data_IF_531417450404
#
_entry.id   IF_531417450404
#
_cell.length_a   1.000
_cell.length_b   1.000
_cell.length_c   1.000
_cell.angle_alpha   90.00
_cell.angle_beta   90.00
_cell.angle_gamma   90.00
#
_symmetry.space_group_name_H-M   'P 1'
#
loop_
_entity.id
_entity.type
_entity.pdbx_description
1 polymer ?
#
# COMPACT_ATOMS: atom_id res chain seq x y z
N UNK A 1 -56.27 -53.60 26.52
CA UNK A 1 -55.93 -53.17 25.50
C UNK A 1 -54.72 -52.10 26.24
N UNK A 2 -53.70 -52.93 26.17
CA UNK A 2 -52.71 -51.27 26.90
C UNK A 2 -51.85 -50.53 26.22
N UNK A 3 -52.25 -49.51 25.80
CA UNK A 3 -51.52 -48.42 25.08
C UNK A 3 -50.12 -48.04 25.55
N UNK A 4 -48.89 -48.83 25.18
CA UNK A 4 -47.67 -47.95 25.32
C UNK A 4 -47.61 -46.34 24.79
N UNK A 5 -47.00 -45.47 25.62
CA UNK A 5 -47.01 -44.54 25.57
C UNK A 5 -44.97 -44.34 25.56
N UNK A 6 -44.82 -44.19 24.19
CA UNK A 6 -43.65 -44.13 23.37
C UNK A 6 -42.94 -42.91 23.53
N UNK A 7 -42.34 -42.40 24.98
CA UNK A 7 -41.86 -40.56 24.79
C UNK A 7 -40.03 -40.59 23.84
N UNK A 8 -40.46 -40.00 22.94
CA UNK A 8 -39.83 -39.13 22.05
C UNK A 8 -38.54 -38.15 22.96
N UNK A 9 -37.35 -38.56 22.95
CA UNK A 9 -36.25 -37.55 23.74
C UNK A 9 -35.87 -37.04 22.63
N UNK A 10 -36.07 -35.19 22.79
CA UNK A 10 -35.60 -34.33 21.73
C UNK A 10 -33.88 -34.86 21.54
N UNK A 11 -33.92 -35.12 19.86
CA UNK A 11 -32.77 -34.81 19.18
C UNK A 11 -32.10 -33.60 19.55
N UNK A 12 -30.61 -33.87 19.49
CA UNK A 12 -29.51 -32.85 20.18
C UNK A 12 -29.21 -31.99 18.43
N UNK A 13 -29.63 -31.00 18.64
CA UNK A 13 -29.56 -30.45 17.10
C UNK A 13 -27.90 -29.79 17.30
N UNK A 14 -26.88 -30.78 16.78
CA UNK A 14 -25.54 -30.20 16.72
C UNK A 14 -25.80 -29.06 15.43
N UNK A 15 -25.35 -27.75 16.48
CA UNK A 15 -25.25 -26.68 15.49
C UNK A 15 -23.79 -26.64 15.28
N UNK A 16 -23.48 -27.28 14.58
CA UNK A 16 -22.32 -27.32 13.09
C UNK A 16 -22.25 -25.57 13.36
N UNK A 17 -21.10 -25.13 14.20
CA UNK A 17 -20.31 -23.69 13.75
C UNK A 17 -19.37 -24.21 12.30
N UNK A 18 -19.97 -23.78 11.48
CA UNK A 18 -19.60 -23.42 10.35
C UNK A 18 -18.79 -22.49 10.35
N UNK A 19 -17.08 -22.68 10.54
CA UNK A 19 -15.97 -21.77 10.25
C UNK A 19 -15.69 -21.70 9.37
N UNK A 20 -16.42 -20.48 8.99
CA UNK A 20 -16.17 -19.87 7.38
C UNK A 20 -14.30 -19.44 7.75
N UNK A 21 -13.42 -19.83 7.26
CA UNK A 21 -11.76 -19.79 7.12
C UNK A 21 -11.93 -18.27 6.34
N UNK A 22 -11.70 -17.61 7.28
CA UNK A 22 -11.68 -16.34 7.00
C UNK A 22 -10.52 -16.13 6.38
N UNK A 23 -10.69 -15.62 5.22
CA UNK A 23 -8.99 -15.55 4.35
C UNK A 23 -8.27 -14.69 4.95
N UNK A 24 -7.00 -14.40 4.82
CA UNK A 24 -5.76 -13.45 5.73
C UNK A 24 -5.80 -12.34 5.04
N UNK A 25 -5.36 -11.62 5.70
CA UNK A 25 -5.40 -9.94 4.88
C UNK A 25 -3.48 -9.75 5.13
N UNK A 26 -3.66 -9.50 3.69
CA UNK A 26 -2.20 -8.85 3.17
C UNK A 26 -2.40 -7.80 2.62
N UNK A 27 -1.11 -6.90 3.31
CA UNK A 27 -1.21 -5.54 3.17
C UNK A 27 0.40 -5.41 2.37
N UNK A 28 -0.01 -4.73 0.87
CA UNK A 28 0.99 -4.88 -0.02
C UNK A 28 1.09 -3.43 -0.05
N UNK A 29 2.77 -2.77 -0.30
CA UNK A 29 3.41 -1.58 -0.97
C UNK A 29 4.32 -1.76 -1.20
N UNK A 30 4.78 -0.91 -2.31
CA UNK A 30 6.43 -0.41 -2.34
C UNK A 30 7.08 0.15 -0.89
N UNK A 31 8.05 0.04 -1.10
CA UNK A 31 9.23 1.04 -0.43
C UNK A 31 10.31 1.33 -0.88
N UNK A 32 10.48 2.68 -0.37
CA UNK A 32 12.07 3.42 -0.83
C UNK A 32 13.00 3.49 0.36
N UNK A 33 12.57 4.25 1.26
CA UNK A 33 13.08 4.62 2.46
C UNK A 33 12.67 5.28 3.85
N UNK A 34 11.50 5.33 3.69
CA UNK A 34 10.87 5.87 5.06
C UNK A 34 10.52 4.96 6.11
N UNK A 35 11.62 4.55 6.76
CA UNK A 35 11.58 3.47 7.88
C UNK A 35 10.87 4.26 9.34
N UNK A 36 10.59 4.83 9.15
CA UNK A 36 9.75 5.80 10.70
C UNK A 36 8.28 6.07 10.05
N UNK A 37 7.35 5.57 8.53
CA UNK A 37 6.01 5.30 8.32
C UNK A 37 5.99 4.01 8.22
N UNK A 38 7.43 3.08 7.76
CA UNK A 38 6.98 1.75 7.89
C UNK A 38 6.51 1.35 9.37
N UNK A 39 7.34 1.36 10.08
CA UNK A 39 7.27 1.88 11.66
C UNK A 39 5.64 1.75 11.76
N UNK A 40 5.44 3.07 11.43
CA UNK A 40 4.01 3.67 11.83
C UNK A 40 2.87 2.85 11.51
N UNK A 41 3.03 2.52 10.00
CA UNK A 41 2.19 1.58 9.44
C UNK A 41 1.93 0.16 10.15
N UNK A 42 2.40 -0.46 10.20
CA UNK A 42 3.22 -1.74 10.76
C UNK A 42 2.21 -1.66 12.40
N UNK A 43 2.63 -0.49 13.29
CA UNK A 43 1.67 -0.45 14.57
C UNK A 43 0.62 -0.05 14.42
N UNK A 44 0.11 0.48 13.46
CA UNK A 44 -1.31 1.10 12.92
C UNK A 44 -2.19 -0.84 12.59
N UNK A 45 -1.86 -1.48 11.90
CA UNK A 45 -1.73 -2.43 10.86
C UNK A 45 -2.06 -3.73 11.91
N UNK A 46 -1.34 -4.13 12.70
CA UNK A 46 -0.59 -5.15 12.88
C UNK A 46 -1.56 -6.45 13.64
N UNK A 47 -2.98 -5.36 14.64
CA UNK A 47 -3.81 -6.55 14.62
C UNK A 47 -4.80 -6.83 13.40
N UNK A 48 -4.88 -6.10 12.42
CA UNK A 48 -5.50 -6.47 11.50
C UNK A 48 -5.27 -7.06 10.21
N UNK A 49 -3.32 -7.19 10.15
CA UNK A 49 -2.82 -7.86 8.78
C UNK A 49 -1.94 -9.20 9.58
N UNK A 50 -2.28 -9.94 8.28
CA UNK A 50 -1.74 -11.31 8.56
C UNK A 50 -0.50 -11.15 8.21
N UNK A 51 -0.28 -10.45 6.90
CA UNK A 51 0.97 -10.40 6.16
C UNK A 51 1.40 -9.14 5.45
N UNK A 52 2.62 -8.38 5.44
CA UNK A 52 2.52 -7.49 4.78
C UNK A 52 4.00 -7.86 4.24
N UNK A 53 3.84 -7.14 2.81
CA UNK A 53 4.12 -7.29 2.01
C UNK A 53 4.92 -6.03 0.92
N UNK A 54 6.49 -6.18 1.60
CA UNK A 54 7.28 -5.18 1.56
C UNK A 54 8.12 -5.24 0.32
N UNK A 55 7.94 -4.68 -1.25
CA UNK A 55 8.35 -4.69 -1.89
C UNK A 55 9.57 -3.59 -2.22
N UNK A 56 10.83 -4.10 -2.20
CA UNK A 56 12.18 -3.23 -2.42
C UNK A 56 12.61 -3.18 -3.50
N UNK A 57 13.00 -2.53 -4.58
CA UNK A 57 13.63 -2.60 -5.81
C UNK A 57 15.11 -2.05 -5.58
N UNK A 58 16.20 -2.53 -6.04
CA UNK A 58 17.75 -1.76 -5.64
C UNK A 58 18.32 -0.57 -6.83
N UNK A 59 16.81 -0.34 -7.53
CA UNK A 59 16.82 1.01 -7.98
C UNK A 59 15.69 1.34 -7.86
N UNK A 60 15.68 3.48 -8.12
CA UNK A 60 14.75 4.18 -7.85
C UNK A 60 14.14 4.06 -8.66
N UNK A 61 12.48 4.92 -9.13
CA UNK A 61 11.79 4.95 -10.28
C UNK A 61 12.75 6.07 -10.87
N UNK A 62 13.51 6.50 -10.56
CA UNK A 62 14.29 7.70 -11.45
C UNK A 62 15.46 6.78 -11.97
N UNK A 63 15.61 5.67 -11.83
CA UNK A 63 16.99 4.77 -12.18
C UNK A 63 18.07 4.85 -11.25
N UNK A 64 17.83 5.39 -10.35
CA UNK A 64 19.56 5.60 -9.57
C UNK A 64 19.63 4.31 -8.81
N UNK A 65 20.73 3.59 -8.26
CA UNK A 65 20.87 3.11 -7.92
C UNK A 65 20.56 2.67 -6.17
N UNK A 66 20.27 2.13 -6.04
CA UNK A 66 20.32 2.15 -3.88
C UNK A 66 20.27 1.41 -2.98
N UNK A 67 20.60 1.12 -1.85
CA UNK A 67 20.74 0.20 -0.91
C UNK A 67 19.18 -0.21 -0.89
N UNK A 68 19.15 -1.31 0.19
CA UNK A 68 18.46 -2.02 0.57
C UNK A 68 17.97 -1.83 1.84
N UNK A 69 16.72 -0.52 2.11
CA UNK A 69 16.73 0.49 3.64
C UNK A 69 16.26 -1.18 4.62
N UNK A 70 15.25 -1.36 3.86
CA UNK A 70 14.41 -2.49 5.01
C UNK A 70 15.32 -3.48 5.16
N UNK A 71 16.19 -4.27 4.54
CA UNK A 71 17.03 -5.39 4.40
C UNK A 71 18.15 -4.52 5.21
N UNK A 72 18.70 -3.39 5.60
CA UNK A 72 19.52 -2.71 6.20
C UNK A 72 19.05 -2.48 7.68
N UNK A 73 17.89 -2.80 7.90
CA UNK A 73 17.30 -2.03 9.17
C UNK A 73 16.23 -3.19 9.39
N UNK A 74 16.46 -4.64 8.90
CA UNK A 74 15.22 -5.48 9.86
C UNK A 74 15.50 -5.77 11.35
N UNK A 75 16.35 -5.38 11.82
CA UNK A 75 16.27 -5.48 13.34
C UNK A 75 15.42 -4.65 14.24
N UNK A 76 14.91 -3.18 13.64
CA UNK A 76 14.27 -2.37 13.93
C UNK A 76 12.75 -2.99 14.16
N UNK A 77 12.01 -3.96 13.12
CA UNK A 77 11.33 -4.31 12.90
C UNK A 77 11.00 -5.78 12.75
N UNK A 78 11.69 -6.74 14.28
CA UNK A 78 11.59 -7.70 14.31
C UNK A 78 9.98 -7.93 15.17
N UNK A 79 9.50 -7.22 16.00
CA UNK A 79 8.58 -7.34 16.64
C UNK A 79 7.68 -7.89 15.35
N UNK A 80 7.59 -7.41 14.08
CA UNK A 80 6.72 -7.76 13.25
C UNK A 80 7.43 -8.99 12.04
N UNK A 81 8.39 -9.18 12.52
CA UNK A 81 9.47 -10.41 11.67
C UNK A 81 8.31 -12.00 10.90
N UNK A 82 7.40 -11.84 11.81
CA UNK A 82 6.53 -13.34 11.40
C UNK A 82 5.54 -12.92 10.39
N UNK A 83 5.26 -11.59 10.40
CA UNK A 83 4.20 -11.11 9.48
C UNK A 83 5.11 -10.66 7.80
N UNK A 84 5.98 -10.23 7.83
CA UNK A 84 6.92 -9.72 6.73
C UNK A 84 7.26 -10.61 5.71
N UNK A 85 6.66 -10.54 4.49
CA UNK A 85 7.56 -10.77 3.35
C UNK A 85 7.93 -9.60 2.98
N UNK A 86 9.44 -9.53 2.29
CA UNK A 86 10.51 -9.05 1.85
C UNK A 86 10.43 -9.41 0.22
N UNK A 87 9.56 -8.95 -0.42
CA UNK A 87 10.65 -8.97 -2.08
C UNK A 87 11.34 -7.76 -2.70
N UNK A 88 12.52 -8.25 -3.43
CA UNK A 88 13.28 -7.92 -3.62
C UNK A 88 13.07 -7.40 -5.07
N UNK A 89 13.57 -6.75 -5.51
CA UNK A 89 13.26 -6.20 -7.07
C UNK A 89 15.03 -6.18 -7.64
N UNK A 90 16.07 -6.91 -8.21
CA UNK A 90 16.93 -6.79 -8.45
C UNK A 90 17.11 -6.82 -10.00
N UNK A 91 15.99 -7.03 -11.10
CA UNK A 91 16.00 -7.16 -12.46
C UNK A 91 15.07 -6.00 -12.78
N UNK A 92 15.11 -5.18 -12.43
CA UNK A 92 14.16 -3.78 -13.21
C UNK A 92 14.59 -3.84 -14.05
N UNK A 93 14.18 -3.62 -15.39
CA UNK A 93 14.74 -3.34 -17.04
C UNK A 93 15.48 -1.98 -16.90
N UNK A 94 16.86 -1.78 -17.29
CA UNK A 94 17.18 -0.37 -17.53
C UNK A 94 16.03 0.72 -19.29
N UNK A 95 15.83 -0.75 -19.88
CA UNK A 95 14.56 -0.19 -20.95
C UNK A 95 13.74 -1.14 -21.44
N UNK A 96 12.33 -0.65 -20.98
CA UNK A 96 11.03 -1.19 -21.25
C UNK A 96 10.49 -1.06 -22.85
N UNK A 97 11.07 -0.85 -23.66
CA UNK A 97 10.78 -0.95 -25.15
C UNK A 97 10.53 -2.18 -25.65
N UNK A 98 11.93 -2.81 -25.59
CA UNK A 98 12.00 -4.12 -26.21
C UNK A 98 11.90 -5.35 -25.45
N UNK A 99 11.17 -5.39 -24.37
CA UNK A 99 11.25 -6.28 -23.39
C UNK A 99 10.37 -7.75 -23.90
N UNK A 100 11.86 -8.90 -24.14
CA UNK A 100 10.95 -9.97 -24.28
C UNK A 100 9.80 -10.44 -24.04
N UNK A 101 9.21 -11.17 -24.49
CA UNK A 101 7.89 -12.01 -23.81
C UNK A 101 8.06 -13.31 -24.00
N UNK A 102 7.86 -14.02 -22.82
CA UNK A 102 8.13 -15.45 -22.39
C UNK A 102 7.25 -16.50 -23.01
N UNK A 103 7.66 -16.94 -24.43
CA UNK A 103 6.23 -17.57 -24.91
C UNK A 103 6.12 -18.79 -24.02
N UNK A 104 6.62 -19.46 -23.11
CA UNK A 104 6.53 -20.15 -22.36
C UNK A 104 7.40 -20.02 -21.01
N UNK A 105 6.69 -19.47 -19.93
CA UNK A 105 6.97 -19.78 -18.55
C UNK A 105 7.48 -20.76 -17.90
N UNK A 106 8.59 -21.50 -17.39
CA UNK A 106 8.97 -22.30 -16.67
C UNK A 106 8.44 -22.42 -15.25
N UNK A 107 8.44 -21.58 -14.71
CA UNK A 107 7.97 -21.69 -13.56
C UNK A 107 7.07 -20.41 -13.29
N UNK A 108 6.79 -19.70 -11.48
CA UNK A 108 5.81 -18.68 -11.27
C UNK A 108 6.70 -17.50 -11.32
N UNK A 109 7.97 -17.16 -11.10
CA UNK A 109 8.29 -16.15 -11.48
C UNK A 109 8.32 -15.52 -12.86
N UNK A 110 8.33 -16.53 -14.13
CA UNK A 110 8.28 -16.40 -15.11
C UNK A 110 7.53 -15.92 -15.64
N UNK A 111 6.17 -16.26 -15.26
CA UNK A 111 4.55 -16.42 -15.17
C UNK A 111 4.38 -14.76 -14.65
N UNK A 112 4.87 -14.26 -13.52
CA UNK A 112 4.42 -12.91 -12.95
C UNK A 112 5.23 -12.01 -13.94
N UNK A 113 6.42 -12.36 -14.06
CA UNK A 113 7.11 -11.69 -14.79
C UNK A 113 6.65 -10.91 -16.74
N UNK A 114 5.81 -12.24 -17.18
CA UNK A 114 4.73 -12.27 -18.31
C UNK A 114 3.80 -11.27 -18.10
N UNK A 115 3.05 -11.64 -16.57
CA UNK A 115 2.02 -10.64 -16.24
C UNK A 115 2.13 -9.18 -16.32
N UNK A 116 3.54 -8.86 -16.20
CA UNK A 116 4.18 -7.77 -15.76
C UNK A 116 4.22 -6.55 -16.96
N UNK A 117 4.98 -7.77 -17.99
CA UNK A 117 5.35 -7.21 -19.20
C UNK A 117 3.87 -7.32 -20.13
N UNK A 118 3.17 -7.53 -19.97
CA UNK A 118 1.42 -8.30 -20.61
C UNK A 118 1.14 -6.54 -20.20
N UNK A 119 0.99 -6.21 -19.24
CA UNK A 119 0.21 -4.34 -18.28
C UNK A 119 1.08 -3.78 -19.07
N UNK A 120 2.65 -3.71 -18.71
CA UNK A 120 3.52 -2.48 -19.58
C UNK A 120 3.31 -2.15 -21.09
N UNK A 121 2.68 -3.31 -22.03
CA UNK A 121 2.41 -3.31 -23.29
C UNK A 121 0.77 -2.88 -23.78
N UNK A 122 0.02 -2.96 -22.81
CA UNK A 122 -1.21 -2.91 -22.70
C UNK A 122 -1.67 -1.30 -21.94
N UNK A 123 -0.80 -0.96 -21.14
CA UNK A 123 -1.02 0.33 -20.35
C UNK A 123 -0.40 1.68 -21.34
N UNK A 124 -1.52 1.99 -22.38
CA UNK A 124 -1.44 3.32 -23.48
C UNK A 124 -0.20 4.06 -23.44
N UNK A 125 0.73 3.94 -23.77
CA UNK A 125 2.31 4.26 -23.93
C UNK A 125 3.11 4.61 -22.25
N UNK A 126 2.13 4.47 -21.51
CA UNK A 126 3.22 5.59 -20.59
C UNK A 126 4.26 4.37 -19.93
N UNK A 127 4.83 3.44 -19.75
CA UNK A 127 5.35 2.28 -19.00
C UNK A 127 6.85 2.32 -19.61
N UNK A 128 6.57 2.25 -21.89
CA UNK A 128 7.66 2.25 -22.14
C UNK A 128 7.89 3.27 -22.62
N UNK A 129 7.90 4.88 -22.79
CA UNK A 129 8.38 5.57 -23.29
C UNK A 129 8.78 6.65 -22.13
N UNK A 130 8.28 6.23 -21.38
CA UNK A 130 8.98 7.23 -19.81
C UNK A 130 9.35 5.91 -18.91
N UNK A 131 10.79 6.11 -19.02
CA UNK A 131 11.82 4.43 -17.92
C UNK A 131 11.32 5.06 -16.78
N UNK A 132 11.06 5.91 -16.40
CA UNK A 132 10.51 6.09 -14.43
C UNK A 132 9.15 5.27 -14.08
N UNK A 133 8.31 5.69 -15.52
CA UNK A 133 6.54 5.09 -14.79
C UNK A 133 6.75 4.07 -14.84
N UNK A 134 7.74 3.39 -16.02
CA UNK A 134 8.23 1.53 -16.59
C UNK A 134 8.50 0.95 -15.44
N UNK A 135 9.32 1.59 -14.68
CA UNK A 135 9.99 1.38 -12.80
C UNK A 135 9.05 1.13 -11.91
N UNK A 136 8.05 2.21 -11.73
CA UNK A 136 6.98 1.90 -10.66
C UNK A 136 6.63 0.95 -11.38
N UNK A 137 5.77 0.95 -12.50
CA UNK A 137 4.88 -0.05 -12.85
C UNK A 137 5.55 -1.41 -12.64
N UNK A 138 6.73 -1.80 -12.83
CA UNK A 138 7.19 -2.98 -13.07
C UNK A 138 7.52 -3.05 -11.13
N UNK A 139 8.24 -2.21 -10.35
CA UNK A 139 8.29 -2.55 -9.08
C UNK A 139 6.71 -2.85 -8.49
N UNK A 140 5.79 -2.79 -8.50
CA UNK A 140 4.11 -2.02 -7.91
C UNK A 140 3.59 -3.91 -8.58
N UNK A 141 3.69 -3.96 -9.45
CA UNK A 141 3.64 -5.47 -10.12
C UNK A 141 4.52 -6.71 -10.15
N UNK A 142 5.27 -6.47 -8.97
CA UNK A 142 6.17 -6.86 -8.15
C UNK A 142 5.59 -7.72 -6.71
N UNK A 143 4.68 -6.89 -6.75
CA UNK A 143 3.87 -7.56 -5.14
C UNK A 143 3.29 -8.83 -5.34
N UNK A 144 3.21 -9.58 -6.94
CA UNK A 144 2.47 -10.87 -6.92
C UNK A 144 3.49 -11.85 -6.70
N UNK A 145 4.63 -11.52 -6.28
CA UNK A 145 5.99 -12.56 -5.86
C UNK A 145 5.78 -12.67 -4.10
N UNK A 146 4.97 -11.87 -4.08
CA UNK A 146 4.77 -12.05 -2.38
C UNK A 146 3.29 -12.44 -1.83
N UNK A 147 2.59 -12.65 -3.01
CA UNK A 147 1.26 -13.31 -3.25
C UNK A 147 1.11 -15.08 -3.47
N UNK A 148 2.40 -15.68 -3.92
CA UNK A 148 2.02 -16.99 -4.08
C UNK A 148 1.05 -17.86 -3.70
N UNK A 149 1.38 -17.79 -2.20
CA UNK A 149 1.12 -18.65 -1.08
C UNK A 149 -1.12 -18.03 -1.32
N UNK A 150 -1.35 -17.21 -1.47
CA UNK A 150 -2.96 -16.51 -1.49
C UNK A 150 -3.88 -17.44 -1.83
N UNK A 151 -4.76 -17.53 -1.14
CA UNK A 151 -5.96 -18.40 -1.41
C UNK A 151 -7.53 -17.54 -1.82
N UNK A 152 -8.37 -17.77 -2.62
CA UNK A 152 -9.32 -16.78 -3.54
C UNK A 152 -9.77 -16.19 -2.51
N UNK A 153 -9.98 -16.57 -0.72
CA UNK A 153 -10.76 -15.33 -0.13
C UNK A 153 -9.70 -14.74 0.71
N UNK A 154 -8.22 -14.59 0.24
CA UNK A 154 -7.42 -13.63 1.04
C UNK A 154 -7.63 -12.31 0.24
N UNK A 155 -7.79 -11.44 1.72
CA UNK A 155 -8.27 -9.63 1.06
C UNK A 155 -6.53 -9.83 0.76
N UNK A 156 -6.37 -8.97 -0.42
CA UNK A 156 -5.41 -7.78 -0.58
C UNK A 156 -5.74 -6.48 -0.98
N UNK A 157 -4.83 -5.53 0.47
CA UNK A 157 -4.89 -4.35 0.45
C UNK A 157 -3.59 -3.90 -0.50
N UNK A 158 -3.70 -2.75 -1.26
CA UNK A 158 -2.73 -2.47 -2.53
C UNK A 158 -2.44 -0.61 -2.02
N UNK A 159 -1.40 -0.39 -1.82
CA UNK A 159 -1.25 1.09 -1.75
C UNK A 159 0.32 1.72 -1.81
N UNK A 160 0.86 2.87 -2.09
CA UNK A 160 2.03 3.19 -1.55
C UNK A 160 2.05 3.44 0.27
N UNK A 161 3.70 3.05 0.95
CA UNK A 161 3.53 3.07 1.81
C UNK A 161 2.86 4.04 2.49
N UNK A 162 3.04 5.28 2.45
CA UNK A 162 2.65 6.60 3.45
C UNK A 162 1.20 6.32 2.88
N UNK A 163 0.59 5.13 2.15
CA UNK A 163 -1.20 5.99 2.23
C UNK A 163 -1.20 4.75 3.34
N UNK A 164 -1.91 4.89 4.83
CA UNK A 164 -2.13 3.78 5.46
C UNK A 164 -3.52 3.63 5.29
N UNK A 165 -4.12 2.83 5.08
CA UNK A 165 -5.76 2.74 5.86
C UNK A 165 -6.50 2.19 6.84
N UNK A 166 -7.63 2.96 7.13
CA UNK A 166 -8.10 3.26 8.39
C UNK A 166 -8.80 1.74 8.75
N UNK A 167 -8.16 1.24 9.70
CA UNK A 167 -8.68 0.07 10.49
C UNK A 167 -9.63 -0.05 10.97
N UNK A 168 -10.22 0.95 11.44
CA UNK A 168 -11.75 0.76 11.58
C UNK A 168 -12.90 0.87 10.36
N UNK A 169 -12.47 0.94 9.13
CA UNK A 169 -13.43 1.54 8.25
C UNK A 169 -13.25 -0.04 7.86
N UNK A 170 -11.97 -0.41 7.47
CA UNK A 170 -11.64 -1.63 6.82
C UNK A 170 -12.34 -2.73 7.54
N UNK A 171 -12.38 -3.00 8.98
CA UNK A 171 -13.43 -3.91 9.76
C UNK A 171 -14.85 -3.71 9.17
N UNK A 172 -15.21 -2.62 9.26
CA UNK A 172 -16.80 -2.57 8.73
C UNK A 172 -16.81 -3.30 7.26
N UNK A 173 -16.03 -3.44 6.30
CA UNK A 173 -16.47 -3.97 4.82
C UNK A 173 -15.87 -5.34 4.89
N UNK A 174 -14.50 -5.73 5.76
CA UNK A 174 -14.07 -7.00 5.47
C UNK A 174 -14.76 -8.11 5.24
N UNK A 175 -15.64 -8.05 5.67
CA UNK A 175 -16.97 -9.36 5.48
C UNK A 175 -17.52 -9.46 4.39
N UNK A 176 -17.80 -8.59 3.70
CA UNK A 176 -18.77 -8.11 2.38
C UNK A 176 -18.13 -7.58 1.04
N UNK A 177 -16.65 -8.07 1.52
CA UNK A 177 -15.49 -7.33 -0.51
C UNK A 177 -16.02 -8.13 -1.05
N UNK A 178 -16.44 -9.54 -0.94
CA UNK A 178 -17.39 -10.46 -2.54
C UNK A 178 -16.65 -10.39 -4.08
N UNK A 179 -16.92 -9.76 -4.86
CA UNK A 179 -16.38 -9.32 -5.97
C UNK A 179 -16.47 -7.76 -6.02
N UNK A 180 -15.87 -6.69 -5.20
CA UNK A 180 -15.79 -5.35 -5.30
C UNK A 180 -14.62 -5.20 -5.35
N UNK A 181 -14.09 -3.95 -6.03
CA UNK A 181 -13.02 -3.30 -5.35
C UNK A 181 -12.91 -1.80 -4.73
N UNK A 182 -12.56 -1.71 -3.63
CA UNK A 182 -13.12 -0.85 -2.92
C UNK A 182 -11.86 0.33 -2.71
N UNK A 183 -12.07 1.83 -2.96
CA UNK A 183 -11.18 3.00 -3.25
C UNK A 183 -11.57 3.34 -1.36
N UNK A 184 -10.55 3.62 -0.67
CA UNK A 184 -10.41 4.39 0.20
C UNK A 184 -9.90 5.72 0.10
N UNK A 185 -10.69 5.78 0.56
CA UNK A 185 -10.23 7.87 0.36
C UNK A 185 -10.05 8.16 1.58
N UNK A 186 -8.74 8.89 1.41
CA UNK A 186 -7.66 9.76 2.62
C UNK A 186 -7.84 10.63 2.67
N UNK A 187 -7.50 11.66 3.65
CA UNK A 187 -6.90 12.98 3.79
C UNK A 187 -5.27 12.77 3.43
N UNK A 188 -4.89 13.55 2.98
CA UNK A 188 -3.83 13.97 2.45
C UNK A 188 -2.88 15.09 2.69
N UNK A 189 -1.55 14.83 3.83
CA UNK A 189 -0.77 15.38 4.90
C UNK A 189 0.73 15.72 3.99
N UNK A 190 0.72 16.76 4.04
CA UNK A 190 2.48 17.26 3.68
C UNK A 190 3.58 17.40 4.83
N UNK A 191 4.82 16.91 4.75
CA UNK A 191 5.60 17.57 5.53
C UNK A 191 5.18 17.18 7.24
N UNK A 192 4.11 17.35 7.64
CA UNK A 192 4.08 17.07 8.78
C UNK A 192 2.81 16.41 9.29
N UNK A 193 1.97 15.60 9.84
CA UNK A 193 0.92 14.79 9.81
C UNK A 193 -0.12 15.70 10.74
N UNK A 194 -0.09 17.07 11.05
CA UNK A 194 -1.29 18.02 10.94
C UNK A 194 -0.75 19.43 10.12
N UNK A 195 -0.26 19.12 8.76
CA UNK A 195 -0.57 19.71 7.88
C UNK A 195 -1.11 19.24 6.76
N UNK A 196 -3.02 19.62 6.77
CA UNK A 196 -3.70 18.87 5.63
C UNK A 196 -3.63 19.87 4.40
N UNK A 197 -2.92 18.77 3.52
CA UNK A 197 -2.93 19.59 1.71
C UNK A 197 -4.09 19.48 1.42
N UNK A 198 -5.05 18.23 1.38
CA UNK A 198 -6.56 17.89 0.63
C UNK A 198 -7.21 17.17 0.98
N UNK A 199 -8.56 16.28 1.04
CA UNK A 199 -9.48 15.72 1.57
C UNK A 199 -9.77 14.67 0.17
N UNK A 200 -10.31 13.55 0.48
CA UNK A 200 -10.96 12.60 -0.93
C UNK A 200 -9.84 12.19 -1.61
N UNK A 201 -8.38 11.92 -1.31
CA UNK A 201 -7.80 11.55 -2.24
C UNK A 201 -7.62 9.82 -2.31
N UNK A 202 -7.99 9.75 -3.46
CA UNK A 202 -7.87 7.98 -4.12
C UNK A 202 -6.78 7.33 -3.38
N UNK A 203 -6.79 6.70 -2.56
CA UNK A 203 -5.70 5.91 -1.82
C UNK A 203 -5.14 4.24 -1.72
N UNK A 204 -5.77 3.69 -0.64
CA UNK A 204 -5.22 2.46 -0.57
C UNK A 204 -6.50 1.73 -1.42
N UNK A 205 -6.44 0.40 -2.26
CA UNK A 205 -7.69 -0.71 -2.80
C UNK A 205 -7.62 -1.32 -1.92
N UNK A 206 -8.62 -2.31 -1.79
CA UNK A 206 -9.11 -3.53 -1.01
C UNK A 206 -9.50 -4.42 -2.10
N UNK A 207 -9.26 -5.97 -2.35
CA UNK A 207 -10.12 -6.76 -3.21
C UNK A 207 -9.88 -8.38 -2.97
N UNK A 208 -10.60 -8.75 -3.02
CA UNK A 208 -10.28 -10.32 -2.73
C UNK A 208 -9.01 -11.13 -4.01
N UNK A 209 -8.28 -11.96 -3.39
CA UNK A 209 -7.11 -12.61 -4.33
C UNK A 209 -7.74 -13.08 -5.66
N UNK A 210 -8.83 -13.65 -5.59
CA UNK A 210 -9.79 -14.49 -6.78
C UNK A 210 -10.48 -13.16 -7.75
N UNK A 211 -10.19 -12.17 -7.34
CA UNK A 211 -10.71 -11.50 -8.06
C UNK A 211 -9.22 -10.35 -9.31
N UNK A 212 -8.30 -10.55 -7.80
CA UNK A 212 -7.42 -9.85 -8.43
C UNK A 212 -6.19 -10.70 -9.07
N UNK A 213 -6.32 -11.89 -8.75
CA UNK A 213 -5.32 -12.59 -9.78
C UNK A 213 -5.08 -12.56 -10.78
N UNK A 214 -6.54 -12.01 -11.79
CA UNK A 214 -6.20 -11.73 -13.09
C UNK A 214 -6.18 -10.65 -13.77
N UNK A 215 -6.03 -9.70 -12.96
CA UNK A 215 -5.48 -8.39 -13.26
C UNK A 215 -4.36 -7.74 -12.92
N UNK A 216 -4.08 -6.28 -13.56
CA UNK A 216 -2.32 -6.08 -12.88
C UNK A 216 -3.07 -4.86 -11.28
N UNK A 217 -1.94 -5.10 -10.38
CA UNK A 217 -1.72 -4.18 -9.60
C UNK A 217 -1.81 -2.71 -9.91
N UNK A 218 -1.76 -2.48 -11.16
CA UNK A 218 -1.23 -1.00 -11.05
C UNK A 218 -2.91 -0.96 -11.90
N UNK A 219 -3.48 -1.27 -12.41
CA UNK A 219 -4.66 -1.27 -13.16
C UNK A 219 -5.62 -0.99 -11.71
N UNK A 220 -5.69 -1.81 -10.82
CA UNK A 220 -6.57 -1.61 -9.48
C UNK A 220 -5.92 -0.56 -8.60
N UNK A 221 -5.31 0.05 -8.55
CA UNK A 221 -4.09 0.92 -8.21
C UNK A 221 -4.42 2.23 -8.69
N UNK A 222 -5.22 2.53 -10.39
CA UNK A 222 -4.84 3.68 -10.86
C UNK A 222 -7.16 3.61 -11.29
N UNK A 223 -8.05 3.25 -10.51
CA UNK A 223 -9.18 3.03 -9.99
C UNK A 223 -9.91 2.73 -11.47
N UNK A 224 -9.59 1.90 -12.23
CA UNK A 224 -9.85 0.90 -13.41
C UNK A 224 -11.01 -0.41 -13.08
N UNK A 225 -11.04 -0.55 -11.71
CA UNK A 225 -11.93 -1.72 -11.41
C UNK A 225 -12.54 -1.30 -9.99
N UNK A 226 -12.86 0.43 -9.82
CA UNK A 226 -13.00 0.65 -8.63
C UNK A 226 -14.25 0.25 -8.31
N UNK A 227 -15.27 0.06 -7.50
CA UNK A 227 -16.99 -0.68 -7.85
C UNK A 227 -17.69 0.45 -5.89
N UNK A 228 -17.27 0.21 -5.22
CA UNK A 228 -16.93 1.04 -4.07
C UNK A 228 -16.18 2.25 -3.50
N UNK A 229 -16.48 2.62 -2.52
CA UNK A 229 -15.84 3.84 -1.84
C UNK A 229 -15.90 3.81 -0.27
N UNK A 230 -14.79 3.70 0.66
CA UNK A 230 -14.83 3.80 1.75
C UNK A 230 -14.28 5.17 2.29
N UNK A 231 -15.37 6.24 2.70
CA UNK A 231 -15.31 7.34 3.11
C UNK A 231 -14.40 7.17 4.70
N UNK A 232 -13.77 8.20 4.64
CA UNK A 232 -12.82 8.19 6.54
C UNK A 232 -11.84 7.05 6.13
N UNK A 233 -11.24 6.78 4.72
CA UNK A 233 -10.65 5.47 4.68
C UNK A 233 -9.48 5.74 4.86
N UNK A 234 -8.78 6.67 5.70
CA UNK A 234 -6.98 6.48 6.02
C UNK A 234 -6.42 7.81 5.94
N UNK A 235 -5.21 7.73 6.15
CA UNK A 235 -4.21 9.05 6.16
C UNK A 235 -2.95 8.28 4.82
N UNK A 236 -2.77 9.79 4.19
CA UNK A 236 -1.69 9.73 3.21
C UNK A 236 -0.57 10.78 3.88
N UNK A 237 0.73 10.47 4.51
CA UNK A 237 1.54 11.01 5.07
C UNK A 237 2.65 11.00 4.17
N UNK A 238 2.26 12.12 3.22
CA UNK A 238 3.42 12.24 2.34
C UNK A 238 4.66 13.50 2.58
N UNK A 239 5.69 13.14 1.79
CA UNK A 239 6.62 14.29 2.32
C UNK A 239 7.54 13.98 3.42
N UNK A 240 7.23 14.10 4.79
CA UNK A 240 8.03 13.17 5.66
C UNK A 240 9.06 13.31 6.07
N UNK A 241 9.70 14.06 7.33
CA UNK A 241 10.93 13.67 7.37
C UNK A 241 11.93 15.21 7.17
N UNK A 242 11.33 16.45 6.71
CA UNK A 242 12.44 17.73 6.69
C UNK A 242 12.85 17.50 5.35
N UNK A 243 13.48 18.91 5.05
CA UNK A 243 13.62 19.28 3.48
C UNK A 243 14.47 18.57 2.59
N UNK A 244 15.95 17.42 3.34
CA UNK A 244 16.47 16.60 2.90
C UNK A 244 15.64 15.31 2.06
N UNK A 245 14.75 14.77 2.67
CA UNK A 245 14.19 13.67 2.70
C UNK A 245 12.95 13.71 1.82
N UNK A 246 12.31 15.36 1.81
CA UNK A 246 11.26 15.74 0.71
C UNK A 246 12.46 15.83 -0.83
N UNK A 247 13.66 16.43 -0.71
CA UNK A 247 14.31 16.45 -1.67
C UNK A 247 15.04 14.74 -2.39
N UNK A 248 14.94 14.13 -1.39
CA UNK A 248 15.82 12.54 -2.08
C UNK A 248 13.74 12.40 -2.53
N UNK A 249 13.15 12.17 -1.89
CA UNK A 249 12.22 11.41 -2.43
C UNK A 249 12.16 12.23 -3.54
N UNK A 250 11.90 13.43 -4.02
CA UNK A 250 11.37 14.06 -5.30
C UNK A 250 12.52 13.65 -6.31
N UNK A 251 13.81 13.36 -6.13
CA UNK A 251 15.01 12.67 -6.61
C UNK A 251 14.69 11.57 -7.11
N UNK A 252 14.00 10.50 -5.89
CA UNK A 252 13.91 9.12 -6.68
C UNK A 252 12.46 8.91 -7.14
N UNK A 253 11.29 9.71 -6.96
CA UNK A 253 10.09 8.88 -7.63
C UNK A 253 9.69 9.30 -9.38
N UNK A 254 8.60 8.79 -9.85
CA UNK A 254 8.80 8.71 -11.09
C UNK A 254 7.89 10.21 -11.99
N UNK A 255 7.96 11.05 -10.86
CA UNK A 255 7.00 12.59 -11.35
C UNK A 255 8.54 13.08 -11.08
N UNK A 256 9.51 12.90 -12.14
CA UNK A 256 10.62 13.72 -12.98
C UNK A 256 10.76 14.97 -13.50
N UNK A 257 8.90 15.31 -13.59
CA UNK A 257 9.25 16.90 -14.47
C UNK A 257 9.27 17.97 -12.72
N UNK A 258 8.66 17.24 -11.65
CA UNK A 258 8.77 18.08 -10.61
C UNK A 258 10.78 18.20 -9.68
N UNK A 259 11.57 17.49 -10.29
CA UNK A 259 13.56 17.11 -9.66
C UNK A 259 13.82 18.44 -10.72
N UNK A 260 13.37 19.63 -10.39
CA UNK A 260 14.23 20.95 -10.76
C UNK A 260 14.87 22.23 -10.07
N UNK A 261 15.67 22.89 -10.31
CA UNK A 261 16.26 23.67 -9.47
C UNK A 261 15.29 24.48 -8.52
N UNK A 262 14.36 25.15 -9.04
CA UNK A 262 13.06 25.87 -8.39
C UNK A 262 12.57 25.33 -7.76
N UNK A 263 12.01 23.77 -7.20
CA UNK A 263 11.84 23.20 -6.51
C UNK A 263 12.13 22.94 -5.33
N UNK A 264 13.64 22.03 -5.95
CA UNK A 264 14.44 21.79 -5.37
C UNK A 264 14.94 23.02 -3.90
N UNK A 265 15.38 24.00 -4.66
CA UNK A 265 15.42 25.26 -3.79
C UNK A 265 15.00 25.86 -3.45
N UNK A 266 13.84 25.34 -3.14
CA UNK A 266 12.67 26.40 -2.51
C UNK A 266 11.70 25.34 -1.18
N UNK A 267 12.38 24.28 -1.27
CA UNK A 267 11.65 22.86 -0.30
C UNK A 267 12.17 23.30 1.45
N UNK A 268 13.07 23.87 2.00
CA UNK A 268 13.07 24.44 3.53
C UNK A 268 12.29 25.37 3.40
N UNK A 269 11.97 26.61 2.65
CA UNK A 269 10.97 27.61 2.82
C UNK A 269 9.75 27.46 2.54
N UNK A 270 9.33 26.32 1.93
CA UNK A 270 8.42 25.74 1.40
C UNK A 270 7.74 25.08 3.01
N UNK A 271 8.34 24.14 3.39
CA UNK A 271 7.83 23.31 4.69
C UNK A 271 8.10 24.59 5.81
N UNK A 272 8.64 25.60 5.92
CA UNK A 272 8.80 26.70 6.97
C UNK A 272 7.49 27.83 6.63
N UNK A 273 6.93 28.16 5.52
CA UNK A 273 6.09 28.79 5.44
C UNK A 273 4.11 28.18 4.32
N UNK A 274 4.52 26.37 5.47
CA UNK A 274 3.57 26.08 4.91
C UNK A 274 2.90 25.88 3.48
N UNK A 275 3.44 25.91 2.37
CA UNK A 275 3.34 25.54 1.08
C UNK A 275 3.41 24.33 0.91
N UNK A 276 2.44 24.24 -0.27
CA UNK A 276 3.04 22.90 -1.33
C UNK A 276 4.36 22.80 -1.83
N UNK A 277 4.95 21.81 -1.68
CA UNK A 277 6.34 21.93 -2.74
C UNK A 277 6.39 22.32 -3.48
N UNK A 278 5.14 22.07 -4.68
CA UNK A 278 5.03 22.31 -6.14
C UNK A 278 4.35 23.71 -6.43
N UNK A 279 4.71 24.95 -5.20
CA UNK A 279 3.45 25.70 -5.45
C UNK A 279 1.91 25.67 -5.94
N UNK A 280 1.33 24.63 -5.61
CA UNK A 280 -0.19 24.64 -5.66
C UNK A 280 -1.54 24.99 -4.32
N UNK A 281 -0.27 25.87 -3.42
CA UNK A 281 -1.05 26.58 -2.29
C UNK A 281 -0.37 26.57 -1.28
N UNK A 282 -1.00 26.62 -0.17
CA UNK A 282 -0.45 26.93 0.99
C UNK A 282 -1.55 25.74 1.88
N UNK A 283 -0.89 24.57 2.69
CA UNK A 283 -0.93 23.68 3.95
C UNK A 283 -2.16 23.67 4.70
N UNK A 284 -2.98 23.53 5.41
CA UNK A 284 -3.63 23.82 6.64
C UNK A 284 -3.62 23.22 7.50
N UNK A 285 -3.39 24.10 8.79
CA UNK A 285 -2.98 23.63 9.56
C UNK A 285 -3.94 22.97 11.02
N UNK A 286 -3.84 21.83 11.31
CA UNK A 286 -5.26 20.92 11.68
C UNK A 286 -4.88 20.53 13.18
N UNK A 287 -5.66 20.25 14.06
CA UNK A 287 -5.23 19.89 15.43
C UNK A 287 -5.22 18.01 15.10
N UNK A 288 -4.96 17.65 16.08
CA UNK A 288 -4.87 15.58 15.56
C UNK A 288 -5.49 15.14 16.78
N UNK A 289 -6.69 14.97 16.69
CA UNK A 289 -7.89 14.55 16.90
C UNK A 289 -8.11 13.06 17.32
N UNK A 290 -9.64 13.03 17.49
CA UNK A 290 -9.81 11.56 17.20
C UNK A 290 -10.39 10.83 16.23
N UNK A 291 -9.82 11.82 14.73
CA UNK A 291 -9.92 11.36 13.30
C UNK A 291 -8.34 10.78 13.13
N UNK A 292 -7.36 10.71 14.08
CA UNK A 292 -6.26 9.96 13.80
C UNK A 292 -6.38 8.70 14.39
N UNK A 293 -5.13 8.13 14.01
CA UNK A 293 -4.95 6.67 14.42
C UNK A 293 -4.46 6.56 15.94
N UNK A 294 -5.60 5.71 16.53
CA UNK A 294 -5.14 6.11 17.90
C UNK A 294 -3.96 5.58 18.27
N UNK A 295 -3.11 5.12 17.66
CA UNK A 295 -1.48 4.99 17.83
C UNK A 295 -0.59 5.93 17.61
N UNK A 296 -0.88 6.99 17.06
CA UNK A 296 -0.53 8.01 16.99
C UNK A 296 -0.58 9.14 18.26
N UNK A 297 -2.39 10.01 18.35
CA UNK A 297 -2.59 10.11 19.33
C UNK A 297 -2.23 9.65 20.93
N UNK A 298 -1.70 8.00 20.90
CA UNK A 298 -1.18 7.83 22.17
C UNK A 298 0.42 7.65 22.52
N UNK A 299 1.23 7.79 21.29
CA UNK A 299 2.65 8.08 21.30
C UNK A 299 2.98 9.36 20.68
N UNK A 300 2.57 10.53 20.76
CA UNK A 300 2.67 12.28 20.26
C UNK A 300 4.08 12.07 20.28
N UNK A 301 4.40 11.91 22.30
CA UNK A 301 5.99 12.06 22.24
C UNK A 301 6.93 11.59 20.88
N UNK A 302 6.59 9.90 20.57
CA UNK A 302 7.43 9.44 19.60
C UNK A 302 7.47 9.94 18.47
N UNK A 303 6.07 10.27 17.92
CA UNK A 303 6.27 11.17 16.67
C UNK A 303 6.22 12.80 16.74
N UNK A 304 7.06 12.92 17.82
CA UNK A 304 6.84 14.53 17.81
C UNK A 304 7.20 15.71 16.74
N UNK A 305 8.66 14.79 15.98
CA UNK A 305 9.58 15.48 14.98
C UNK A 305 8.33 15.68 13.69
N UNK A 306 7.60 14.99 14.01
CA UNK A 306 5.88 14.88 12.69
C UNK A 306 4.77 15.54 12.75
N UNK A 307 4.97 16.19 13.78
CA UNK A 307 3.70 17.17 14.44
C UNK A 307 4.38 18.59 14.19
N UNK A 308 3.75 19.72 13.67
CA UNK A 308 4.14 20.92 13.53
C UNK A 308 3.56 21.56 14.76
N UNK A 309 4.21 22.45 15.92
CA UNK A 309 3.76 23.25 16.90
C UNK A 309 2.69 24.65 16.23
#
# INVERSE_FOLDING_TARGET
MITRLVRFKPRNTIKIKIYFDMGKVYDCFNFFNELDLLELRMEILNEYVDKFIIVESTVTFSGKNKKLFYDENKKRFEKFQNKIVHVVIDDTPEDFFNLPFLQTPKNKKEEIKNKILNYLDSSEGWGRHEKQWGREIYQREGIFYGLSDCNDEDIILISDLDEIPNNVEFLKIKDNINNDVFDFRQNTYYYYFNLLKEQNWSGPKCVLWKNLKSLSMNSVRQNKHTTKTVNDGGWHFSFMGGAENVKMKIDAYSHQEYNNHRILSNVEDNIESENDPFFRGKLIKVDIDDSYPSFIINNMDKYKKFIKD
#
